data_IF_592989597495
#
_entry.id   IF_592989597495
#
_cell.length_a   1.000
_cell.length_b   1.000
_cell.length_c   1.000
_cell.angle_alpha   90.00
_cell.angle_beta   90.00
_cell.angle_gamma   90.00
#
_symmetry.space_group_name_H-M   'P 1'
#
loop_
_entity.id
_entity.type
_entity.pdbx_description
1 polymer ?
#
# COMPACT_ATOMS: atom_id res chain seq x y z
N UNK A 1 11.09 -12.55 -28.62
CA UNK A 1 10.17 -13.09 -27.14
C UNK A 1 11.38 -12.22 -25.86
N UNK A 2 10.81 -11.70 -25.32
CA UNK A 2 11.37 -10.79 -24.07
C UNK A 2 12.06 -11.68 -22.72
N UNK A 3 12.94 -11.99 -22.07
CA UNK A 3 13.80 -12.47 -21.36
C UNK A 3 13.11 -12.91 -19.81
N UNK A 4 12.04 -12.11 -19.75
CA UNK A 4 10.87 -12.19 -18.76
C UNK A 4 9.53 -12.85 -19.45
N UNK A 5 9.37 -13.14 -20.72
CA UNK A 5 8.43 -14.27 -21.14
C UNK A 5 8.88 -15.92 -20.87
N UNK A 6 10.21 -16.02 -20.81
CA UNK A 6 10.72 -17.04 -20.92
C UNK A 6 10.84 -17.45 -19.66
N UNK A 7 11.31 -16.52 -18.83
CA UNK A 7 10.92 -16.83 -17.23
C UNK A 7 9.52 -17.30 -16.79
N UNK A 8 9.07 -16.39 -17.30
CA UNK A 8 7.33 -16.79 -16.84
C UNK A 8 6.72 -17.94 -17.28
N UNK A 9 7.26 -18.50 -18.28
CA UNK A 9 6.65 -20.09 -18.99
C UNK A 9 7.31 -21.08 -18.34
N UNK A 10 8.88 -20.63 -18.27
CA UNK A 10 9.51 -21.74 -16.78
C UNK A 10 8.60 -21.93 -15.80
N UNK A 11 8.39 -20.70 -15.12
CA UNK A 11 7.69 -20.97 -13.56
C UNK A 11 6.17 -21.73 -14.21
N UNK A 12 5.28 -21.13 -14.41
CA UNK A 12 3.74 -21.62 -15.56
C UNK A 12 3.63 -23.07 -15.42
N UNK A 13 4.84 -23.87 -16.12
CA UNK A 13 5.34 -25.27 -16.28
C UNK A 13 5.84 -25.84 -15.21
N UNK A 14 6.45 -24.89 -14.56
CA UNK A 14 6.86 -25.87 -12.97
C UNK A 14 5.90 -25.94 -11.94
N UNK A 15 4.71 -25.32 -11.89
CA UNK A 15 4.03 -25.19 -10.96
C UNK A 15 3.36 -26.56 -11.14
N UNK A 16 2.89 -26.87 -9.46
CA UNK A 16 2.51 -28.08 -9.36
C UNK A 16 0.89 -28.15 -9.39
N UNK A 17 0.34 -28.22 -10.71
CA UNK A 17 -0.90 -28.02 -10.89
C UNK A 17 -1.77 -29.58 -10.88
N UNK A 18 -0.86 -30.35 -10.42
CA UNK A 18 -1.28 -31.83 -10.10
C UNK A 18 -2.18 -32.00 -8.50
N UNK A 19 -1.79 -30.76 -7.75
CA UNK A 19 -1.80 -31.04 -6.30
C UNK A 19 -3.24 -29.85 -6.03
N UNK A 20 -3.58 -29.50 -7.31
CA UNK A 20 -5.32 -28.51 -7.29
C UNK A 20 -6.61 -30.08 -6.63
N UNK A 21 -6.92 -29.49 -6.57
CA UNK A 21 -8.08 -30.80 -6.05
C UNK A 21 -9.29 -30.56 -6.46
N UNK A 22 -9.02 -29.75 -7.98
CA UNK A 22 -10.36 -29.39 -8.62
C UNK A 22 -10.16 -29.84 -9.75
N UNK A 23 -10.46 -30.55 -10.97
CA UNK A 23 -10.65 -30.88 -12.40
C UNK A 23 -11.00 -28.97 -12.83
N UNK A 24 -11.61 -28.62 -12.21
CA UNK A 24 -11.71 -26.87 -12.90
C UNK A 24 -11.02 -25.96 -12.31
N UNK A 25 -10.02 -25.68 -11.28
CA UNK A 25 -8.91 -25.12 -11.16
C UNK A 25 -8.19 -25.81 -11.62
N UNK A 26 -7.71 -26.38 -12.09
CA UNK A 26 -6.84 -26.87 -13.05
C UNK A 26 -6.88 -26.16 -14.74
N UNK A 27 -8.60 -26.60 -14.84
CA UNK A 27 -8.76 -25.81 -16.25
C UNK A 27 -8.69 -24.16 -16.13
N UNK A 28 -9.29 -23.75 -15.14
CA UNK A 28 -8.74 -22.48 -14.72
C UNK A 28 -7.45 -21.80 -14.87
N UNK A 29 -6.49 -22.68 -14.29
CA UNK A 29 -5.38 -22.48 -14.22
C UNK A 29 -4.76 -22.84 -15.77
N UNK A 30 -4.81 -23.16 -16.70
CA UNK A 30 -4.25 -23.81 -17.94
C UNK A 30 -4.72 -22.61 -18.44
N UNK A 31 -6.16 -22.18 -18.89
CA UNK A 31 -6.63 -21.26 -19.30
C UNK A 31 -5.94 -19.80 -19.12
N UNK A 32 -5.36 -19.57 -18.05
CA UNK A 32 -4.44 -18.23 -17.82
C UNK A 32 -2.92 -18.63 -18.01
N UNK A 33 -2.95 -19.65 -18.10
CA UNK A 33 -1.06 -19.98 -18.90
C UNK A 33 -1.23 -19.89 -20.18
N UNK A 34 -2.31 -19.90 -20.30
CA UNK A 34 -2.77 -20.30 -22.44
C UNK A 34 -2.66 -18.95 -22.80
N UNK A 35 -3.53 -17.91 -22.04
CA UNK A 35 -3.77 -16.57 -22.22
C UNK A 35 -2.11 -15.69 -21.94
N UNK A 36 -1.52 -16.20 -20.69
CA UNK A 36 -0.02 -15.42 -20.15
C UNK A 36 0.99 -15.94 -21.76
N UNK A 37 0.48 -17.18 -22.41
CA UNK A 37 1.76 -17.80 -22.51
C UNK A 37 1.55 -16.95 -24.21
N UNK A 38 0.61 -16.81 -24.68
CA UNK A 38 -0.63 -16.34 -26.23
C UNK A 38 0.03 -14.92 -25.92
N UNK A 39 0.22 -14.19 -24.95
CA UNK A 39 -0.21 -12.68 -24.87
C UNK A 39 1.03 -11.96 -25.71
N UNK A 40 0.59 -11.21 -26.39
CA UNK A 40 1.55 -10.28 -27.37
C UNK A 40 2.11 -9.16 -26.33
N UNK A 41 1.41 -8.46 -25.15
CA UNK A 41 1.59 -7.38 -24.33
C UNK A 41 1.26 -8.58 -23.15
N UNK A 42 2.84 -8.45 -22.64
CA UNK A 42 2.47 -9.26 -21.23
C UNK A 42 1.82 -9.09 -19.78
N UNK A 43 2.61 -7.10 -19.90
CA UNK A 43 2.32 -5.90 -18.81
C UNK A 43 0.50 -6.03 -19.15
N UNK A 44 -0.27 -5.83 -20.25
CA UNK A 44 -1.28 -5.36 -20.06
C UNK A 44 -2.23 -6.86 -19.73
N UNK A 45 -1.82 -7.84 -20.29
CA UNK A 45 -2.52 -9.01 -19.86
C UNK A 45 -2.30 -9.29 -18.27
N UNK A 46 -1.22 -9.34 -17.45
CA UNK A 46 -1.01 -9.55 -16.40
C UNK A 46 -2.11 -8.25 -15.33
N UNK A 47 -2.29 -6.94 -16.26
CA UNK A 47 -3.10 -5.91 -15.32
C UNK A 47 -4.44 -6.27 -15.66
N UNK A 48 -4.69 -7.25 -16.55
CA UNK A 48 -6.45 -7.60 -17.04
C UNK A 48 -6.24 -8.75 -15.74
N UNK A 49 -5.49 -9.66 -15.73
CA UNK A 49 -5.59 -10.74 -14.46
C UNK A 49 -5.73 -9.98 -12.97
N UNK A 50 -4.98 -8.85 -12.96
CA UNK A 50 -5.02 -7.96 -11.25
C UNK A 50 -6.44 -7.65 -11.23
N UNK A 51 -6.93 -6.82 -12.40
CA UNK A 51 -8.81 -6.47 -12.46
C UNK A 51 -9.89 -8.06 -12.38
N UNK A 52 -9.27 -9.04 -12.06
CA UNK A 52 -10.02 -10.25 -11.87
C UNK A 52 -10.71 -10.67 -10.82
N UNK A 53 -11.41 -10.42 -9.67
CA UNK A 53 -11.70 -10.79 -8.39
C UNK A 53 -10.97 -11.89 -8.03
N UNK A 54 -10.18 -11.82 -6.83
CA UNK A 54 -9.71 -12.92 -5.84
C UNK A 54 -7.78 -13.13 -6.74
N UNK A 55 -7.75 -12.93 -7.75
CA UNK A 55 -6.35 -13.28 -8.52
C UNK A 55 -5.78 -12.29 -8.76
N UNK A 56 -6.07 -10.95 -7.97
CA UNK A 56 -5.14 -9.95 -7.32
C UNK A 56 -3.53 -10.26 -6.85
N UNK A 57 -3.53 -11.00 -5.89
CA UNK A 57 -2.18 -11.52 -5.04
C UNK A 57 -1.04 -12.05 -6.20
N UNK A 58 -2.10 -13.30 -6.91
CA UNK A 58 -1.62 -14.09 -8.30
C UNK A 58 -1.20 -13.48 -9.62
N UNK A 59 -1.88 -12.32 -9.48
CA UNK A 59 -1.31 -11.26 -10.63
C UNK A 59 -0.25 -10.23 -10.10
N UNK A 60 -0.19 -10.12 -9.12
CA UNK A 60 0.92 -8.99 -8.21
C UNK A 60 2.44 -10.10 -8.75
N UNK A 61 2.41 -11.06 -7.89
CA UNK A 61 3.90 -12.33 -7.80
C UNK A 61 3.79 -12.08 -8.98
N UNK A 62 3.12 -12.36 -10.45
CA UNK A 62 3.69 -12.82 -11.79
C UNK A 62 4.27 -11.16 -12.30
N UNK A 63 3.69 -10.36 -12.18
CA UNK A 63 4.54 -8.65 -12.17
C UNK A 63 5.71 -8.91 -11.95
N UNK A 64 5.68 -8.99 -10.78
CA UNK A 64 7.03 -9.15 -9.44
C UNK A 64 7.91 -9.70 -10.43
N UNK A 65 8.05 -10.89 -10.56
CA UNK A 65 8.91 -11.81 -11.37
C UNK A 65 9.17 -11.51 -13.00
N UNK A 66 7.93 -10.81 -13.66
CA UNK A 66 8.48 -9.89 -14.31
C UNK A 66 9.81 -9.16 -14.59
N UNK A 67 8.94 -7.81 -13.47
CA UNK A 67 10.59 -6.72 -13.07
C UNK A 67 11.43 -7.26 -12.82
N UNK A 68 11.15 -8.37 -12.21
CA UNK A 68 13.22 -8.87 -11.10
C UNK A 68 13.43 -9.74 -12.72
N UNK A 69 12.92 -10.64 -13.47
CA UNK A 69 13.68 -10.59 -15.26
C UNK A 69 14.30 -9.66 -15.82
N UNK A 70 13.37 -8.37 -15.74
CA UNK A 70 13.59 -7.30 -16.86
C UNK A 70 14.83 -6.66 -16.13
N UNK A 71 14.72 -6.30 -14.82
CA UNK A 71 15.84 -5.49 -14.13
C UNK A 71 17.51 -6.92 -13.70
N UNK A 72 16.95 -7.73 -14.19
CA UNK A 72 18.25 -8.76 -14.00
C UNK A 72 18.75 -9.89 -15.03
N UNK A 73 19.31 -9.37 -16.11
CA UNK A 73 19.49 -10.14 -17.09
C UNK A 73 20.34 -11.45 -17.06
N UNK A 74 20.71 -12.17 -15.81
CA UNK A 74 21.28 -13.23 -15.23
C UNK A 74 20.42 -14.03 -15.00
N UNK A 75 19.15 -13.94 -14.76
CA UNK A 75 17.75 -14.68 -14.02
C UNK A 75 17.45 -15.67 -15.18
N UNK A 76 17.68 -16.75 -14.85
CA UNK A 76 17.88 -18.46 -15.58
C UNK A 76 16.02 -19.03 -15.18
N UNK A 77 15.30 -18.68 -14.96
CA UNK A 77 14.39 -19.28 -14.41
C UNK A 77 13.77 -18.45 -13.18
N UNK A 78 12.48 -18.97 -12.47
CA UNK A 78 12.14 -18.20 -11.22
C UNK A 78 12.50 -19.75 -10.10
N UNK A 79 12.86 -18.81 -9.25
CA UNK A 79 13.34 -19.51 -7.67
C UNK A 79 12.16 -20.33 -7.32
N UNK A 80 12.83 -21.52 -6.67
CA UNK A 80 11.68 -22.52 -5.87
C UNK A 80 10.85 -21.56 -4.97
N UNK A 81 11.40 -20.20 -4.11
CA UNK A 81 10.75 -19.24 -3.36
C UNK A 81 9.68 -19.01 -4.22
N UNK A 82 9.57 -18.18 -5.21
CA UNK A 82 8.96 -17.51 -6.63
C UNK A 82 7.51 -18.64 -6.80
N UNK A 83 8.66 -19.83 -7.12
CA UNK A 83 7.04 -20.98 -7.08
C UNK A 83 5.62 -21.24 -6.25
N UNK A 84 6.90 -21.29 -5.01
CA UNK A 84 5.69 -21.25 -4.00
C UNK A 84 4.69 -20.31 -3.40
N UNK A 85 5.42 -19.17 -3.79
CA UNK A 85 4.36 -18.04 -3.30
C UNK A 85 3.63 -18.00 -4.59
N UNK A 86 4.25 -18.09 -5.94
CA UNK A 86 3.16 -17.68 -6.92
C UNK A 86 1.76 -18.88 -6.92
N UNK A 87 2.21 -19.92 -6.30
CA UNK A 87 1.48 -21.43 -6.60
C UNK A 87 0.22 -20.60 -4.99
N UNK A 88 0.86 -20.75 -3.86
CA UNK A 88 -0.17 -20.66 -3.06
C UNK A 88 -0.82 -19.15 -3.30
N UNK A 89 -0.36 -18.18 -3.89
CA UNK A 89 -1.71 -16.57 -4.29
C UNK A 89 -2.43 -17.84 -5.22
N UNK A 90 -1.91 -18.04 -5.95
CA UNK A 90 -2.82 -18.88 -7.14
C UNK A 90 -4.20 -19.59 -6.24
N UNK A 91 -3.96 -21.04 -5.57
CA UNK A 91 -4.49 -21.80 -4.72
C UNK A 91 -5.70 -20.68 -3.64
N UNK A 92 -5.00 -19.35 -3.73
CA UNK A 92 -5.98 -18.99 -2.49
C UNK A 92 -6.78 -18.15 -3.36
N UNK A 93 -6.68 -17.75 -4.74
CA UNK A 93 -7.60 -17.00 -5.26
C UNK A 93 -8.99 -17.87 -6.02
N UNK A 94 -8.31 -19.47 -6.14
CA UNK A 94 -9.29 -20.03 -6.62
C UNK A 94 -10.35 -20.57 -5.31
N UNK A 95 -9.46 -20.48 -3.80
CA UNK A 95 -10.61 -21.15 -3.07
C UNK A 95 -9.93 -22.82 -2.57
N UNK A 96 -8.93 -22.99 -3.22
CA UNK A 96 -8.30 -24.13 -3.08
C UNK A 96 -7.26 -24.40 -1.85
N UNK A 97 -8.46 -24.48 -0.92
CA UNK A 97 -7.75 -24.35 0.56
C UNK A 97 -7.76 -26.33 0.93
N UNK A 98 -6.86 -26.64 0.19
CA UNK A 98 -6.32 -28.35 0.89
C UNK A 98 -5.82 -28.01 2.14
N UNK A 99 -6.41 -28.41 2.91
CA UNK A 99 -5.02 -28.46 4.46
C UNK A 99 -4.29 -29.53 3.95
N UNK A 100 -3.12 -28.89 4.57
CA UNK A 100 -1.16 -29.42 4.13
C UNK A 100 -0.53 -28.14 5.15
N UNK A 101 0.25 -28.54 5.66
CA UNK A 101 0.47 -29.49 6.87
C UNK A 101 0.25 -29.32 8.79
N UNK A 102 -0.39 -29.41 9.69
CA UNK A 102 0.29 -28.95 10.73
C UNK A 102 -0.76 -30.35 11.71
N UNK A 103 -0.11 -31.08 11.53
CA UNK A 103 -0.26 -32.60 12.74
C UNK A 103 0.86 -32.86 13.00
N UNK A 104 1.89 -31.93 13.84
CA UNK A 104 2.76 -33.20 15.06
C UNK A 104 2.21 -32.21 16.06
N UNK A 105 2.16 -33.13 17.25
CA UNK A 105 1.54 -32.51 18.46
C UNK A 105 2.09 -32.14 19.61
N UNK A 106 1.96 -31.31 20.65
CA UNK A 106 2.00 -31.26 21.85
C UNK A 106 0.71 -30.51 22.29
N UNK A 107 -0.39 -31.44 23.26
CA UNK A 107 -0.94 -30.97 24.26
C UNK A 107 -0.35 -30.12 25.29
N UNK A 108 -0.86 -28.61 25.27
CA UNK A 108 -1.07 -27.58 26.28
C UNK A 108 -1.20 -26.29 25.70
N UNK A 109 -1.96 -25.36 26.41
CA UNK A 109 -2.52 -24.27 25.47
C UNK A 109 -1.44 -22.95 25.70
N UNK A 110 -1.62 -22.68 24.84
CA UNK A 110 -1.54 -20.40 24.76
C UNK A 110 -1.87 -20.36 23.32
N UNK A 111 -2.60 -19.66 22.37
CA UNK A 111 -2.84 -19.15 21.50
C UNK A 111 -1.38 -17.95 20.99
N UNK A 112 -0.51 -18.60 20.67
CA UNK A 112 0.19 -17.41 19.67
C UNK A 112 -0.12 -17.77 18.31
N UNK A 113 -0.21 -16.78 17.91
CA UNK A 113 -0.13 -16.48 15.72
C UNK A 113 1.48 -16.65 15.34
N UNK A 114 1.05 -17.24 14.29
CA UNK A 114 2.31 -17.64 13.16
C UNK A 114 2.60 -16.05 12.60
N UNK A 115 3.12 -15.26 13.22
CA UNK A 115 3.49 -14.30 12.73
C UNK A 115 5.09 -14.30 12.91
N UNK A 116 5.96 -15.25 13.42
CA UNK A 116 7.29 -14.73 14.09
C UNK A 116 8.67 -15.81 13.30
N UNK A 117 8.20 -16.84 12.08
CA UNK A 117 8.92 -17.08 11.36
C UNK A 117 9.90 -16.32 10.33
N UNK A 118 9.17 -15.18 9.27
CA UNK A 118 9.56 -14.00 8.99
C UNK A 118 10.77 -12.90 9.32
N UNK A 119 10.42 -12.80 10.86
CA UNK A 119 11.53 -11.83 11.52
C UNK A 119 12.48 -12.36 11.76
N UNK A 120 13.05 -13.78 12.07
CA UNK A 120 13.80 -14.49 12.51
C UNK A 120 15.25 -14.73 11.66
N UNK A 121 15.12 -14.08 10.14
CA UNK A 121 16.47 -14.20 9.14
C UNK A 121 17.12 -12.69 8.84
N UNK A 122 17.06 -11.48 9.50
CA UNK A 122 17.33 -10.31 9.28
C UNK A 122 18.11 -9.94 10.67
N UNK A 123 18.24 -10.87 11.53
CA UNK A 123 19.46 -10.39 12.71
C UNK A 123 20.66 -11.08 13.08
N UNK A 124 21.68 -10.63 12.58
CA UNK A 124 23.20 -11.04 12.35
C UNK A 124 24.14 -10.01 11.39
N UNK A 125 24.78 -9.05 12.37
CA UNK A 125 26.18 -9.00 12.22
C UNK A 125 26.31 -7.10 12.65
N UNK A 126 26.39 -6.69 14.37
CA UNK A 126 27.44 -6.28 14.55
C UNK A 126 28.57 -6.70 14.39
N UNK A 127 29.32 -5.55 14.78
CA UNK A 127 29.96 -4.09 15.53
C UNK A 127 31.25 -3.65 14.69
N UNK A 128 31.48 -2.36 15.20
CA UNK A 128 32.79 -1.54 15.97
C UNK A 128 32.36 -0.41 16.40
N UNK A 129 32.55 0.09 17.57
CA UNK A 129 32.51 1.17 18.39
C UNK A 129 33.78 1.80 17.68
N UNK A 130 33.42 3.47 17.94
CA UNK A 130 34.68 4.04 18.92
C UNK A 130 33.98 4.79 19.26
N UNK A 131 33.69 5.72 20.86
CA UNK A 131 33.74 6.27 21.71
C UNK A 131 34.84 7.45 21.43
N UNK A 132 34.30 8.91 21.44
CA UNK A 132 35.04 9.92 22.10
C UNK A 132 33.78 11.08 23.02
N UNK A 133 33.42 11.28 23.91
CA UNK A 133 33.42 12.21 25.20
C UNK A 133 33.24 13.68 24.54
N UNK A 134 32.27 14.06 24.97
CA UNK A 134 31.84 15.13 26.21
C UNK A 134 32.30 16.54 25.79
N UNK A 135 31.84 17.60 26.38
CA UNK A 135 31.52 19.37 26.57
C UNK A 135 30.90 19.89 25.59
N UNK A 136 29.70 20.66 25.67
CA UNK A 136 29.88 21.81 27.29
C UNK A 136 28.34 22.24 27.33
N UNK A 137 28.39 22.58 28.52
CA UNK A 137 27.04 22.85 29.01
C UNK A 137 26.58 24.54 28.68
N UNK A 138 25.12 24.59 28.35
CA UNK A 138 24.64 25.93 28.05
C UNK A 138 23.02 26.02 28.43
N UNK A 139 22.59 25.80 29.57
CA UNK A 139 20.53 26.23 29.71
C UNK A 139 20.98 28.15 29.45
N UNK A 140 19.90 28.58 29.11
CA UNK A 140 18.91 29.33 29.75
C UNK A 140 17.43 29.10 29.93
N UNK A 141 16.79 29.20 31.16
CA UNK A 141 15.68 28.92 31.93
C UNK A 141 14.57 30.06 31.28
N UNK A 142 13.22 30.42 31.76
CA UNK A 142 11.98 29.98 30.47
C UNK A 142 11.48 31.60 30.93
N UNK A 143 10.70 31.62 29.28
CA UNK A 143 10.04 32.44 29.42
C UNK A 143 8.54 32.22 29.46
N UNK A 144 7.03 32.13 29.86
CA UNK A 144 6.11 32.39 30.07
C UNK A 144 6.04 33.05 29.31
N UNK A 145 4.51 32.88 28.07
CA UNK A 145 3.67 33.99 27.72
C UNK A 145 2.77 32.53 27.09
N UNK A 146 1.55 32.50 28.14
CA UNK A 146 -0.01 32.09 27.05
C UNK A 146 -0.29 32.93 26.22
N UNK A 147 -0.22 32.33 24.82
CA UNK A 147 -1.01 32.56 23.87
C UNK A 147 -1.42 31.26 23.55
N UNK A 148 -2.93 30.98 23.54
CA UNK A 148 -3.59 30.20 22.76
C UNK A 148 -3.62 30.93 21.16
N UNK A 149 -2.45 30.57 20.76
CA UNK A 149 -3.20 31.33 19.35
C UNK A 149 -3.89 30.04 18.95
N UNK A 150 -5.21 29.93 18.51
CA UNK A 150 -5.96 30.09 17.97
C UNK A 150 -5.13 29.66 16.32
N UNK A 151 -5.46 28.95 15.19
CA UNK A 151 -4.69 28.86 14.28
C UNK A 151 -5.34 29.99 13.02
N UNK A 152 -5.16 31.28 13.22
CA UNK A 152 -5.27 32.09 12.44
C UNK A 152 -4.50 32.06 11.50
N UNK A 153 -4.61 31.43 10.44
CA UNK A 153 -3.91 31.16 9.22
C UNK A 153 -4.99 31.10 8.03
N UNK A 154 -4.69 31.83 7.11
CA UNK A 154 -5.48 31.77 5.45
C UNK A 154 -4.95 30.35 4.95
N UNK A 155 -5.61 29.20 4.79
CA UNK A 155 -5.07 28.41 4.19
C UNK A 155 -3.73 28.04 3.22
N UNK A 156 -3.01 28.02 4.06
CA UNK A 156 -1.55 28.22 3.62
C UNK A 156 -1.52 26.57 2.86
N UNK A 157 -1.07 26.42 1.85
CA UNK A 157 -1.15 24.71 1.22
C UNK A 157 -0.33 24.21 1.40
N UNK A 158 0.90 24.39 1.84
CA UNK A 158 1.75 23.74 2.31
C UNK A 158 1.95 23.56 4.25
N UNK A 159 1.20 23.95 4.68
CA UNK A 159 0.66 23.89 6.16
C UNK A 159 -0.58 22.81 6.24
N UNK A 160 -1.26 22.89 5.41
CA UNK A 160 -2.51 21.63 4.71
C UNK A 160 -1.72 20.32 4.29
N UNK A 161 -0.34 20.67 3.57
CA UNK A 161 0.16 19.55 2.98
C UNK A 161 0.99 18.87 4.19
N UNK A 162 1.44 19.77 5.07
CA UNK A 162 2.24 18.76 6.34
C UNK A 162 0.77 18.36 7.60
N UNK A 163 -0.20 19.17 7.10
CA UNK A 163 -1.10 18.69 7.90
C UNK A 163 -1.86 17.09 7.99
N UNK A 164 -2.10 17.10 6.67
CA UNK A 164 -2.53 15.79 5.60
C UNK A 164 -0.98 14.67 5.92
N UNK A 165 -0.01 14.95 5.91
CA UNK A 165 1.46 14.07 6.12
C UNK A 165 0.74 13.65 7.59
N UNK A 166 1.21 14.33 8.73
CA UNK A 166 0.42 14.21 10.17
C UNK A 166 -0.31 13.07 10.48
N UNK A 167 -1.64 13.59 10.01
CA UNK A 167 -2.83 12.51 9.96
C UNK A 167 -2.34 11.50 9.14
N UNK A 168 -1.68 11.39 8.44
CA UNK A 168 -1.41 9.33 7.60
C UNK A 168 -0.44 9.13 8.50
N UNK A 169 0.60 10.04 9.14
CA UNK A 169 1.29 9.27 9.80
C UNK A 169 0.52 9.13 11.27
N UNK A 170 0.42 9.37 11.97
CA UNK A 170 -0.63 9.18 13.38
C UNK A 170 -1.50 8.01 13.16
N UNK A 171 -2.00 7.66 12.18
CA UNK A 171 -2.98 6.66 11.29
C UNK A 171 -2.67 5.77 11.15
N UNK A 172 -1.17 5.38 10.25
CA UNK A 172 -0.31 4.77 10.17
C UNK A 172 0.34 3.74 11.67
N UNK A 173 0.59 5.35 12.47
CA UNK A 173 1.29 4.27 13.72
C UNK A 173 0.27 3.78 14.81
N UNK A 174 -0.94 4.03 14.84
CA UNK A 174 -2.57 4.21 15.76
C UNK A 174 -2.23 5.17 16.81
N UNK A 175 -2.18 6.35 16.44
CA UNK A 175 -1.55 7.33 17.41
C UNK A 175 -3.18 7.72 17.91
N UNK A 176 -3.27 7.61 18.87
CA UNK A 176 -4.75 8.42 19.93
C UNK A 176 -5.04 9.65 19.29
N UNK A 177 -3.95 10.72 18.88
CA UNK A 177 -4.42 12.05 17.81
C UNK A 177 -4.61 12.14 16.64
N UNK A 178 -4.69 11.01 15.53
CA UNK A 178 -5.35 11.04 14.59
C UNK A 178 -7.04 11.30 14.27
N UNK A 179 -7.85 10.86 15.17
CA UNK A 179 -9.10 11.40 14.85
C UNK A 179 -9.03 13.26 15.34
N UNK A 180 -8.25 13.90 15.66
CA UNK A 180 -7.89 15.23 16.13
C UNK A 180 -7.33 15.64 15.09
N UNK A 181 -6.83 14.97 14.22
CA UNK A 181 -5.56 15.13 13.14
C UNK A 181 -7.10 15.36 11.65
N UNK A 182 -7.53 13.97 11.78
CA UNK A 182 -8.60 14.38 10.88
C UNK A 182 -9.89 15.26 10.77
N UNK A 183 -10.23 15.90 12.18
CA UNK A 183 -11.35 16.84 12.04
C UNK A 183 -10.49 18.09 12.09
N UNK A 184 -9.18 18.42 12.34
CA UNK A 184 -8.18 19.65 11.22
C UNK A 184 -8.05 19.44 10.15
N UNK A 185 -8.20 18.59 9.54
CA UNK A 185 -8.15 18.07 8.16
C UNK A 185 -9.20 18.60 7.34
N UNK A 186 -10.64 17.85 8.15
CA UNK A 186 -12.18 18.35 7.64
C UNK A 186 -12.24 19.83 7.47
N UNK A 187 -11.83 20.63 8.32
CA UNK A 187 -11.81 21.76 8.79
C UNK A 187 -11.18 22.45 7.80
N UNK A 188 -9.85 22.45 7.43
CA UNK A 188 -9.30 23.25 6.51
C UNK A 188 -9.84 22.56 4.90
N UNK A 189 -10.44 21.47 4.65
CA UNK A 189 -10.99 21.41 3.43
C UNK A 189 -12.20 22.54 3.19
N UNK A 190 -13.25 21.99 4.16
CA UNK A 190 -14.59 23.21 4.52
C UNK A 190 -13.75 24.10 4.03
N UNK A 191 -13.11 25.19 4.75
CA UNK A 191 -12.71 26.54 3.97
C UNK A 191 -12.49 26.78 3.06
N UNK A 192 -11.48 25.71 2.20
CA UNK A 192 -11.08 25.47 1.00
C UNK A 192 -12.47 25.27 0.31
N UNK A 193 -13.21 24.53 0.33
CA UNK A 193 -14.20 24.57 -0.63
C UNK A 193 -15.26 25.97 -0.70
N UNK A 194 -15.59 26.38 0.82
CA UNK A 194 -15.80 27.92 0.19
C UNK A 194 -15.40 28.90 0.05
N UNK A 195 -14.05 28.88 -0.40
CA UNK A 195 -12.89 29.76 -0.25
C UNK A 195 -13.56 30.14 -2.38
N UNK A 196 -12.34 30.67 -2.67
CA UNK A 196 -11.48 31.25 -3.56
C UNK A 196 -10.34 30.39 -4.16
N UNK A 197 -10.61 29.26 -4.24
CA UNK A 197 -9.55 28.32 -4.89
C UNK A 197 -9.87 27.83 -6.10
N UNK A 198 -8.94 26.76 -6.95
CA UNK A 198 -8.64 26.56 -8.41
C UNK A 198 -9.82 25.33 -8.35
N UNK A 199 -10.80 25.01 -9.29
CA UNK A 199 -11.48 24.12 -9.44
C UNK A 199 -11.05 22.86 -8.68
N UNK A 200 -9.85 22.30 -9.33
CA UNK A 200 -9.59 20.97 -9.18
C UNK A 200 -9.38 20.48 -7.31
N UNK A 201 -8.13 21.72 -6.95
CA UNK A 201 -8.30 21.85 -5.63
C UNK A 201 -9.87 21.65 -4.45
N UNK A 202 -10.61 22.40 -5.09
CA UNK A 202 -11.69 22.59 -3.95
C UNK A 202 -12.43 20.83 -4.74
N UNK A 203 -12.59 20.09 -5.55
CA UNK A 203 -12.94 19.01 -6.02
C UNK A 203 -12.15 17.90 -5.13
N UNK A 204 -11.09 17.75 -5.15
CA UNK A 204 -10.25 17.46 -4.39
C UNK A 204 -10.37 17.26 -2.66
N UNK A 205 -10.53 18.63 -2.06
CA UNK A 205 -10.82 18.55 -0.73
C UNK A 205 -12.36 18.20 -0.11
N UNK A 206 -13.22 17.97 -1.71
CA UNK A 206 -14.44 17.73 -1.34
C UNK A 206 -14.89 16.29 -1.30
N UNK A 207 -14.05 15.46 -2.10
CA UNK A 207 -13.80 14.03 -2.09
C UNK A 207 -12.93 13.91 -0.81
N UNK A 208 -11.68 14.27 -0.48
CA UNK A 208 -11.03 13.96 0.47
C UNK A 208 -12.02 14.19 2.16
N UNK A 209 -13.01 15.13 2.25
CA UNK A 209 -13.97 15.79 3.39
C UNK A 209 -15.05 14.22 3.45
N UNK A 210 -15.12 13.84 1.90
CA UNK A 210 -16.50 13.19 2.28
C UNK A 210 -16.25 11.65 2.67
N UNK A 211 -15.11 10.98 1.91
CA UNK A 211 -14.02 9.69 2.32
C UNK A 211 -13.73 9.74 4.31
N UNK A 212 -13.23 10.96 4.26
CA UNK A 212 -12.72 11.18 5.66
C UNK A 212 -14.01 10.89 6.80
N UNK A 213 -14.85 11.46 6.39
CA UNK A 213 -16.32 11.43 7.30
C UNK A 213 -16.74 10.37 6.94
N UNK A 214 -16.98 9.49 6.05
CA UNK A 214 -16.87 7.87 5.88
C UNK A 214 -16.43 7.06 6.95
N UNK A 215 -15.27 7.51 7.02
CA UNK A 215 -14.34 6.48 7.17
C UNK A 215 -14.11 6.51 8.83
N UNK A 216 -14.85 7.95 9.80
CA UNK A 216 -14.91 8.33 11.08
C UNK A 216 -16.24 7.75 11.72
N UNK A 217 -16.83 7.95 10.31
CA UNK A 217 -18.52 7.06 10.93
C UNK A 217 -18.79 5.83 10.98
N UNK A 218 -17.65 5.13 10.48
CA UNK A 218 -17.79 3.05 10.26
C UNK A 218 -17.02 2.96 11.05
N UNK A 219 -16.44 3.30 11.39
CA UNK A 219 -15.14 3.41 12.55
C UNK A 219 -13.64 2.52 11.97
N UNK A 220 -13.57 2.81 10.68
CA UNK A 220 -12.48 2.50 9.45
C UNK A 220 -11.18 2.84 9.46
N UNK A 221 -10.96 3.36 10.89
CA UNK A 221 -9.61 4.41 10.82
C UNK A 221 -8.22 3.36 10.62
N UNK A 222 -9.13 1.96 11.73
CA UNK A 222 -7.63 1.00 11.29
C UNK A 222 -8.01 -0.14 10.27
N UNK A 223 -8.66 0.14 8.83
CA UNK A 223 -8.51 -0.89 7.86
C UNK A 223 -7.55 -0.37 7.14
N UNK A 224 -6.80 -1.67 6.05
CA UNK A 224 -6.21 -1.50 5.65
C UNK A 224 -6.04 -0.29 4.14
N UNK A 225 -7.04 -0.69 3.92
CA UNK A 225 -7.51 -0.34 2.43
C UNK A 225 -7.93 1.31 2.56
N UNK A 226 -8.29 1.86 3.72
CA UNK A 226 -8.12 3.28 4.46
C UNK A 226 -6.83 3.89 4.46
N UNK A 227 -5.59 3.29 4.81
CA UNK A 227 -4.45 3.00 4.90
C UNK A 227 -3.99 3.66 3.14
N UNK A 228 -3.81 2.41 2.73
CA UNK A 228 -3.68 2.80 1.38
C UNK A 228 -4.21 3.43 0.72
N UNK A 229 -5.50 4.17 0.41
CA UNK A 229 -6.49 5.77 -0.14
C UNK A 229 -5.25 6.35 0.71
N UNK A 230 -4.84 6.95 1.60
CA UNK A 230 -4.54 7.86 2.53
C UNK A 230 -2.88 7.91 2.27
N UNK A 231 -2.36 7.02 1.80
CA UNK A 231 -1.14 7.01 1.36
C UNK A 231 -0.76 7.31 -0.28
N UNK A 232 -2.01 7.03 -0.74
CA UNK A 232 -1.81 7.61 -2.06
C UNK A 232 -2.43 9.13 -2.00
N UNK A 233 -2.87 9.66 -1.01
CA UNK A 233 -2.97 11.13 -0.76
C UNK A 233 -2.20 12.01 -0.37
N UNK A 234 -1.25 11.96 0.65
CA UNK A 234 -0.39 12.43 0.75
C UNK A 234 0.77 13.08 -0.33
N UNK A 235 1.26 11.69 -0.68
CA UNK A 235 2.17 12.37 -2.29
C UNK A 235 1.49 13.57 -3.13
N UNK A 236 0.32 13.22 -3.75
CA UNK A 236 0.17 14.54 -4.85
C UNK A 236 -0.12 15.86 -4.04
N UNK A 237 -0.74 15.71 -2.74
CA UNK A 237 -1.04 17.13 -2.23
C UNK A 237 0.41 17.68 -1.59
N UNK A 238 1.57 17.41 -1.23
CA UNK A 238 3.04 17.55 -1.31
C UNK A 238 3.45 18.53 -2.58
N UNK A 239 3.34 17.23 -3.40
CA UNK A 239 3.37 17.71 -4.87
C UNK A 239 2.90 19.16 -5.51
N UNK A 240 1.48 19.02 -4.97
CA UNK A 240 0.81 20.40 -5.73
C UNK A 240 1.26 21.47 -4.90
N UNK A 241 1.01 21.34 -3.52
CA UNK A 241 1.63 22.36 -2.30
C UNK A 241 3.24 23.15 -2.95
N UNK A 242 4.14 22.32 -3.53
CA UNK A 242 5.18 22.90 -3.42
C UNK A 242 5.80 22.92 -5.25
N UNK A 243 4.61 22.74 -5.76
CA UNK A 243 4.85 23.03 -7.53
C UNK A 243 3.98 24.66 -7.67
N UNK A 244 5.06 25.58 -8.38
CA UNK A 244 3.88 26.44 -9.17
C UNK A 244 2.72 26.53 -9.59
N UNK A 245 1.76 27.79 -9.11
CA UNK A 245 0.26 27.55 -9.70
C UNK A 245 0.30 27.09 -11.01
N UNK A 246 0.87 27.61 -12.03
CA UNK A 246 0.81 27.35 -13.59
C UNK A 246 1.64 26.16 -13.81
N UNK A 247 1.72 24.83 -13.43
CA UNK A 247 2.42 23.63 -13.22
C UNK A 247 1.25 22.59 -12.38
N UNK A 248 0.51 23.18 -11.91
CA UNK A 248 -0.29 22.45 -10.51
C UNK A 248 -1.93 21.55 -11.45
N UNK A 249 -2.06 21.80 -12.50
CA UNK A 249 -3.09 21.25 -13.21
C UNK A 249 -2.54 19.69 -13.50
N UNK A 250 -3.69 18.92 -12.96
CA UNK A 250 -3.50 17.24 -12.99
C UNK A 250 -2.75 16.91 -12.36
N UNK A 251 -2.27 17.30 -11.41
CA UNK A 251 -0.98 16.65 -10.04
C UNK A 251 -2.35 15.61 -9.00
N UNK A 252 -3.02 16.41 -8.76
CA UNK A 252 -4.09 15.98 -8.11
C UNK A 252 -4.70 14.93 -8.20
N UNK A 253 -5.24 14.51 -9.80
CA UNK A 253 -5.80 13.41 -10.71
C UNK A 253 -5.22 11.98 -9.69
N UNK A 254 -4.21 11.96 -9.45
CA UNK A 254 -3.37 10.42 -9.37
C UNK A 254 -4.69 9.99 -7.45
N UNK A 255 -4.79 10.95 -6.60
CA UNK A 255 -5.14 11.35 -5.43
C UNK A 255 -7.07 11.42 -5.68
N UNK A 256 -7.34 11.70 -6.73
CA UNK A 256 -8.92 12.46 -6.83
C UNK A 256 -9.53 10.70 -6.96
N UNK A 257 -8.74 9.94 -8.24
CA UNK A 257 -9.28 8.44 -8.30
C UNK A 257 -9.94 7.37 -7.21
N UNK A 258 -8.65 7.30 -6.04
CA UNK A 258 -8.95 6.56 -4.86
C UNK A 258 -10.30 7.05 -4.44
N UNK A 259 -10.17 8.16 -4.44
CA UNK A 259 -11.37 9.31 -3.48
C UNK A 259 -12.34 9.21 -4.51
N UNK A 260 -12.65 8.89 -5.12
CA UNK A 260 -14.28 8.91 -5.82
C UNK A 260 -14.46 7.43 -5.79
N UNK A 261 -13.51 6.61 -6.01
CA UNK A 261 -14.18 5.61 -5.98
C UNK A 261 -14.61 4.39 -4.75
N UNK A 262 -13.89 5.08 -3.32
CA UNK A 262 -13.55 4.82 -2.25
C UNK A 262 -14.98 4.17 -1.90
N UNK A 263 -15.95 4.52 -1.59
CA UNK A 263 -17.22 3.55 -1.63
C UNK A 263 -17.44 2.15 -2.37
N UNK A 264 -17.20 2.12 -3.58
CA UNK A 264 -17.21 0.57 -3.81
C UNK A 264 -16.21 -0.49 -3.28
N UNK A 265 -14.75 0.08 -2.92
CA UNK A 265 -14.36 -0.22 -2.28
C UNK A 265 -14.47 -0.65 -0.17
N UNK A 266 -15.60 -0.43 0.15
CA UNK A 266 -16.42 -0.59 1.22
C UNK A 266 -17.71 -1.25 1.27
N UNK A 267 -18.42 -1.37 0.39
CA UNK A 267 -19.58 -2.15 -0.06
C UNK A 267 -19.54 -3.62 -0.49
#
# INVERSE_FOLDING_TARGET
MSQAQDVLRSLLNDLPISELSSDEHRSTFEKIKERINSAADLKEELSSLYKVQDFSDFALGLMWIVDRAEKNPVMIGASEEDERLVFSSFRRAIGDAVASEETRGIPGGVTETPESAFASLFQGEEQTQEALSSFESASPEPTAAEESAAPSGTGDERSFSALVERFVEATQSGDDSRTTYLDQVVSVCDVVIAGDFPYDYKEFCMLLTEFLRYISENQLLDDVRVMNILSNVSSPVTQWANTSPDERTGLLEDAVAPLRDFKSLFE
#
